data_IF_226609973368
#
_entry.id   IF_226609973368
#
_cell.length_a   1.000
_cell.length_b   1.000
_cell.length_c   1.000
_cell.angle_alpha   90.00
_cell.angle_beta   90.00
_cell.angle_gamma   90.00
#
_symmetry.space_group_name_H-M   'P 1'
#
loop_
_entity.id
_entity.type
_entity.pdbx_description
1 polymer ?
#
# COMPACT_ATOMS: atom_id res chain seq x y z
N UNK A 1 -28.30 20.83 -9.92
CA UNK A 1 -28.54 19.64 -9.99
C UNK A 1 -27.25 18.79 -10.42
N UNK A 2 -26.34 18.75 -10.26
CA UNK A 2 -25.05 18.52 -10.90
C UNK A 2 -23.74 18.42 -10.16
N UNK A 3 -23.34 17.14 -9.13
CA UNK A 3 -22.89 17.25 -8.51
C UNK A 3 -22.60 15.74 -8.27
N UNK A 4 -23.22 14.94 -8.14
CA UNK A 4 -23.45 13.16 -7.47
C UNK A 4 -22.59 12.51 -8.63
N UNK A 5 -22.90 12.24 -9.92
CA UNK A 5 -22.11 11.60 -10.74
C UNK A 5 -20.23 11.68 -10.51
N UNK A 6 -19.90 12.95 -10.45
CA UNK A 6 -18.49 13.47 -10.64
C UNK A 6 -17.88 12.89 -9.17
N UNK A 7 -18.45 12.90 -8.21
CA UNK A 7 -18.10 12.39 -7.01
C UNK A 7 -18.75 10.91 -7.00
N UNK A 8 -19.20 10.21 -6.70
CA UNK A 8 -19.30 8.90 -7.14
C UNK A 8 -18.06 8.15 -8.11
N UNK A 9 -17.83 9.20 -9.18
CA UNK A 9 -17.00 8.45 -10.17
C UNK A 9 -15.26 8.49 -9.58
N UNK A 10 -15.04 9.84 -8.61
CA UNK A 10 -13.79 10.34 -7.79
C UNK A 10 -14.01 9.04 -6.89
N UNK A 11 -14.64 8.68 -6.24
CA UNK A 11 -14.79 7.45 -5.22
C UNK A 11 -14.45 6.12 -5.56
N UNK A 12 -14.83 5.78 -7.12
CA UNK A 12 -14.76 4.27 -7.29
C UNK A 12 -13.25 4.55 -8.04
N UNK A 13 -12.85 5.48 -8.33
CA UNK A 13 -11.03 5.39 -8.72
C UNK A 13 -10.48 5.12 -7.49
N UNK A 14 -10.39 6.16 -6.41
CA UNK A 14 -9.51 6.41 -5.27
C UNK A 14 -9.89 4.62 -5.00
N UNK A 15 -11.12 3.98 -4.83
CA UNK A 15 -11.63 2.63 -4.50
C UNK A 15 -10.48 1.69 -5.03
N UNK A 16 -10.74 1.87 -6.60
CA UNK A 16 -9.96 0.98 -7.21
C UNK A 16 -8.45 1.14 -6.89
N UNK A 17 -7.65 2.25 -6.78
CA UNK A 17 -6.34 2.67 -6.30
C UNK A 17 -6.06 1.97 -5.56
N UNK A 18 -6.71 2.00 -4.19
CA UNK A 18 -6.42 1.46 -3.13
C UNK A 18 -6.41 0.06 -2.96
N UNK A 19 -7.26 -0.53 -3.65
CA UNK A 19 -7.29 -2.08 -3.78
C UNK A 19 -5.81 -2.33 -4.93
N UNK A 20 -5.40 -1.64 -5.10
CA UNK A 20 -4.08 -1.79 -5.94
C UNK A 20 -2.70 -1.69 -5.07
N UNK A 21 -3.12 -1.00 -4.79
CA UNK A 21 -2.20 -0.17 -3.47
C UNK A 21 -2.29 -0.98 -2.06
N UNK A 22 -3.15 -2.13 -1.83
CA UNK A 22 -3.49 -2.91 -0.64
C UNK A 22 -2.22 -4.62 -1.05
N UNK A 23 -2.84 -4.54 -2.83
CA UNK A 23 -1.83 -5.87 -2.86
C UNK A 23 -0.23 -5.36 -3.20
N UNK A 24 -0.04 -4.36 -3.41
CA UNK A 24 1.56 -3.41 -3.20
C UNK A 24 1.87 -3.99 -2.00
N UNK A 25 1.01 -3.15 -0.93
CA UNK A 25 1.30 -3.15 0.68
C UNK A 25 1.50 -4.39 0.89
N UNK A 26 1.09 -5.63 0.67
CA UNK A 26 1.02 -6.73 1.37
C UNK A 26 2.93 -7.30 0.32
N UNK A 27 2.78 -7.44 -0.52
CA UNK A 27 3.99 -7.59 -0.90
C UNK A 27 5.24 -6.96 -0.42
N UNK A 28 5.00 -5.73 0.06
CA UNK A 28 6.40 -4.68 0.27
C UNK A 28 6.26 -5.21 1.92
N UNK A 29 5.14 -5.28 2.81
CA UNK A 29 5.16 -5.72 3.94
C UNK A 29 6.02 -6.96 3.95
N UNK A 30 5.69 -8.37 3.49
CA UNK A 30 6.64 -9.70 3.31
C UNK A 30 8.14 -9.26 2.89
N UNK A 31 8.74 -8.31 2.10
CA UNK A 31 9.99 -8.03 1.77
C UNK A 31 10.67 -7.32 2.88
N UNK A 32 10.07 -6.41 3.16
CA UNK A 32 10.15 -5.87 4.91
C UNK A 32 10.72 -6.88 5.99
N UNK A 33 9.61 -7.58 6.16
CA UNK A 33 9.82 -8.58 7.23
C UNK A 33 11.18 -9.40 6.87
N UNK A 34 10.96 -10.25 5.74
CA UNK A 34 12.24 -11.12 5.19
C UNK A 34 13.79 -10.46 5.33
N UNK A 35 13.76 -9.07 4.95
CA UNK A 35 14.77 -7.92 5.38
C UNK A 35 15.26 -7.82 6.88
N UNK A 36 14.31 -7.52 7.82
CA UNK A 36 14.29 -6.92 9.34
C UNK A 36 13.60 -7.60 9.95
N UNK A 37 13.43 -9.00 9.97
CA UNK A 37 12.92 -9.78 11.29
C UNK A 37 11.70 -11.61 10.38
N UNK A 38 12.16 -12.06 10.37
CA UNK A 38 11.67 -13.10 9.86
C UNK A 38 10.80 -13.98 10.88
N UNK A 39 9.83 -13.15 11.13
CA UNK A 39 8.74 -13.39 12.37
C UNK A 39 7.33 -12.91 11.74
N UNK A 40 6.55 -13.61 12.37
CA UNK A 40 5.02 -12.91 12.27
C UNK A 40 4.12 -11.80 12.88
N UNK A 41 5.16 -11.39 13.90
CA UNK A 41 5.12 -10.37 14.57
C UNK A 41 5.47 -8.87 13.24
N UNK A 42 6.49 -8.75 13.21
CA UNK A 42 7.28 -8.03 12.15
C UNK A 42 6.49 -7.69 10.55
N UNK A 43 5.99 -9.24 10.07
CA UNK A 43 4.91 -9.33 9.31
C UNK A 43 3.65 -8.32 9.73
N UNK A 44 2.76 -8.40 10.29
CA UNK A 44 2.21 -8.29 11.27
C UNK A 44 2.11 -6.13 11.16
N UNK A 45 3.34 -6.06 11.70
CA UNK A 45 3.42 -5.05 11.79
C UNK A 45 3.81 -3.99 10.53
N UNK A 46 4.50 -4.26 9.82
CA UNK A 46 4.52 -3.85 8.17
C UNK A 46 3.07 -4.02 7.56
N UNK A 47 2.28 -4.84 7.90
CA UNK A 47 1.23 -4.78 6.98
C UNK A 47 0.09 -3.63 7.63
N UNK A 48 0.45 -3.48 8.86
CA UNK A 48 -0.62 -2.64 9.25
C UNK A 48 0.25 -1.35 8.74
N UNK A 49 1.47 -0.93 8.56
CA UNK A 49 1.98 0.27 8.16
C UNK A 49 1.47 0.36 6.99
N UNK A 50 1.57 -0.56 5.76
CA UNK A 50 1.23 -0.52 4.50
C UNK A 50 0.02 -0.80 4.32
N UNK A 51 -0.85 -1.25 5.20
CA UNK A 51 -2.27 -0.68 5.00
C UNK A 51 -2.89 0.87 5.13
N UNK A 52 -2.15 1.17 6.35
CA UNK A 52 -2.64 2.55 6.47
C UNK A 52 -1.80 3.35 5.03
N UNK A 53 -1.02 3.13 4.87
CA UNK A 53 -0.09 3.80 3.45
C UNK A 53 -0.82 3.79 2.47
N UNK A 54 -1.63 2.53 2.00
CA UNK A 54 -2.63 2.44 0.91
C UNK A 54 -3.59 3.30 0.61
N UNK A 55 -4.45 3.92 1.96
CA UNK A 55 -5.35 5.39 2.17
C UNK A 55 -5.22 6.11 1.34
N UNK A 56 -3.70 6.84 1.19
CA UNK A 56 -2.96 7.85 0.73
C UNK A 56 -3.09 7.54 -0.62
N UNK A 57 -3.29 8.08 -1.94
CA UNK A 57 -3.36 7.79 -3.19
C UNK A 57 -1.51 8.07 -3.28
N UNK A 58 -0.77 7.26 -4.22
CA UNK A 58 0.38 7.39 -4.87
C UNK A 58 1.54 6.90 -3.45
N UNK A 59 1.16 6.94 -1.87
CA UNK A 59 2.20 6.52 -0.62
C UNK A 59 2.56 5.04 -1.13
N UNK A 60 1.47 4.49 -1.06
CA UNK A 60 2.18 2.75 -1.06
C UNK A 60 3.07 2.62 -2.44
N UNK A 61 2.63 3.21 -3.39
CA UNK A 61 3.38 2.79 -4.62
C UNK A 61 4.81 3.46 -4.53
N UNK A 62 5.10 4.48 -3.83
CA UNK A 62 5.88 5.07 -3.45
C UNK A 62 6.86 4.21 -2.71
N UNK A 63 6.39 4.02 -0.99
CA UNK A 63 7.16 3.19 -0.16
C UNK A 63 6.93 1.84 -1.28
N UNK A 64 6.12 1.19 -2.24
CA UNK A 64 6.72 -0.15 -2.59
C UNK A 64 7.56 0.09 -3.67
N UNK A 65 8.35 1.04 -4.26
CA UNK A 65 8.95 1.66 -5.40
C UNK A 65 10.64 1.44 -4.23
N UNK A 66 10.57 2.16 -3.65
CA UNK A 66 11.95 3.08 -2.22
C UNK A 66 11.66 0.70 -1.81
N UNK A 67 11.11 0.13 -1.17
CA UNK A 67 11.59 -1.11 -0.84
C UNK A 67 12.37 -2.02 -1.89
N UNK A 68 11.73 -1.98 -3.13
CA UNK A 68 12.94 -2.86 -4.13
C UNK A 68 14.18 -2.25 -4.01
N UNK A 69 14.56 -1.06 -3.72
CA UNK A 69 15.88 -0.25 -3.89
C UNK A 69 17.11 -1.02 -2.50
N UNK A 70 16.19 -1.07 -1.52
CA UNK A 70 16.74 -1.59 -0.17
C UNK A 70 16.90 -3.06 0.06
N UNK A 71 16.21 -3.69 -0.97
CA UNK A 71 16.98 -5.60 -1.26
C UNK A 71 17.78 -5.90 -2.16
N UNK A 72 18.27 -4.75 -2.76
CA UNK A 72 19.66 -4.79 -3.34
C UNK A 72 21.07 -4.13 -2.82
N UNK A 73 21.02 -4.54 -1.34
CA UNK A 73 21.92 -4.19 -1.00
C UNK A 73 22.58 -5.55 -0.43
#
# INVERSE_FOLDING_TARGET
MGNSSVSSFIFFVWYAATLIQMALAYGTAYRKTKANGDNGVSLAGWLLVYVLAAYIPYLGIHLWKNSKKDNVG
#
